data_IF_273226856263
#
_entry.id   IF_273226856263
#
_cell.length_a   1.000
_cell.length_b   1.000
_cell.length_c   1.000
_cell.angle_alpha   90.00
_cell.angle_beta   90.00
_cell.angle_gamma   90.00
#
_symmetry.space_group_name_H-M   'P 1'
#
loop_
_entity.id
_entity.type
_entity.pdbx_description
1 polymer ?
#
# COMPACT_ATOMS: atom_id res chain seq x y z
N UNK A 1 -22.35 8.22 12.03
CA UNK A 1 -22.02 9.30 10.70
C UNK A 1 -22.00 8.00 9.35
N UNK A 2 -20.90 7.32 9.40
CA UNK A 2 -21.01 6.46 7.81
C UNK A 2 -22.27 5.83 7.57
N UNK A 3 -23.28 5.16 8.63
CA UNK A 3 -24.08 4.37 8.21
C UNK A 3 -25.30 5.37 7.71
N UNK A 4 -25.12 6.48 8.29
CA UNK A 4 -26.46 7.18 8.47
C UNK A 4 -26.02 8.08 6.88
N UNK A 5 -24.77 8.34 6.53
CA UNK A 5 -24.57 8.70 5.29
C UNK A 5 -24.96 8.11 3.78
N UNK A 6 -24.42 6.35 4.38
CA UNK A 6 -24.82 5.06 3.62
C UNK A 6 -26.43 5.02 2.86
N UNK A 7 -26.91 5.81 4.12
CA UNK A 7 -28.49 5.20 3.75
C UNK A 7 -29.38 6.76 2.71
N UNK A 8 -28.27 8.26 3.10
CA UNK A 8 -28.66 9.15 2.44
C UNK A 8 -28.01 9.33 0.81
N UNK A 9 -26.56 9.25 0.76
CA UNK A 9 -26.35 8.92 -0.90
C UNK A 9 -26.41 7.77 -1.36
N UNK A 10 -26.35 6.57 -1.25
CA UNK A 10 -26.63 5.19 -1.60
C UNK A 10 -26.02 4.84 -2.68
N UNK A 11 -25.85 6.35 -3.62
CA UNK A 11 -25.34 6.01 -4.96
C UNK A 11 -23.23 6.03 -5.00
N UNK A 12 -22.87 6.48 -3.70
CA UNK A 12 -21.88 6.73 -3.47
C UNK A 12 -21.03 6.01 -2.14
N UNK A 13 -20.04 5.23 -2.55
CA UNK A 13 -19.11 4.80 -1.74
C UNK A 13 -18.38 5.76 -0.81
N UNK A 14 -18.95 5.47 0.46
CA UNK A 14 -18.09 5.95 1.85
C UNK A 14 -17.07 5.23 2.45
N UNK A 15 -16.10 5.65 2.85
CA UNK A 15 -14.70 5.27 3.34
C UNK A 15 -14.04 5.89 4.09
N UNK A 16 -13.86 5.38 5.51
CA UNK A 16 -13.43 5.82 6.92
C UNK A 16 -11.49 6.07 5.95
N UNK A 17 -11.07 6.69 6.26
CA UNK A 17 -9.49 7.86 5.84
C UNK A 17 -9.17 7.99 7.41
N UNK A 18 -7.56 7.01 8.02
CA UNK A 18 -7.26 7.77 8.36
C UNK A 18 -8.23 7.70 9.64
N UNK A 19 -7.95 8.63 11.33
CA UNK A 19 -8.75 8.63 11.79
C UNK A 19 -10.06 10.06 12.11
N UNK A 20 -9.83 11.16 11.47
CA UNK A 20 -10.66 12.36 11.58
C UNK A 20 -11.07 12.58 10.12
N UNK A 21 -10.83 11.40 9.27
CA UNK A 21 -11.34 11.61 7.68
C UNK A 21 -12.53 11.34 7.41
N UNK A 22 -13.25 11.14 6.23
CA UNK A 22 -13.30 10.40 5.23
C UNK A 22 -13.56 10.59 3.86
N UNK A 23 -13.71 9.59 3.17
CA UNK A 23 -13.58 9.58 1.76
C UNK A 23 -14.92 9.35 0.89
N UNK A 24 -15.20 10.30 0.05
CA UNK A 24 -16.37 9.93 -0.64
C UNK A 24 -16.17 10.32 -2.22
N UNK A 25 -16.68 8.38 -2.89
CA UNK A 25 -15.87 8.58 -4.32
C UNK A 25 -17.19 7.80 -4.75
N UNK A 26 -17.09 7.39 -6.33
CA UNK A 26 -17.97 6.79 -6.96
C UNK A 26 -17.85 5.12 -6.50
N UNK A 27 -18.42 4.46 -6.76
CA UNK A 27 -18.71 3.13 -6.28
C UNK A 27 -17.53 2.38 -7.10
N UNK A 28 -16.58 1.51 -6.22
CA UNK A 28 -15.93 0.73 -7.40
C UNK A 28 -14.20 1.50 -7.46
N UNK A 29 -14.43 2.61 -6.94
CA UNK A 29 -12.71 3.98 -6.57
C UNK A 29 -12.66 3.15 -5.29
N UNK A 30 -11.53 2.52 -5.50
CA UNK A 30 -10.58 2.17 -4.06
C UNK A 30 -8.69 2.36 -4.52
N UNK A 31 -8.48 1.59 -3.58
CA UNK A 31 -6.71 1.43 -3.73
C UNK A 31 -6.51 0.29 -5.20
N UNK A 32 -7.10 -1.03 -4.47
CA UNK A 32 -7.23 -2.02 -5.74
C UNK A 32 -7.66 -1.61 -7.24
N UNK A 33 -8.85 -0.44 -7.34
CA UNK A 33 -8.70 0.66 -8.96
C UNK A 33 -7.54 0.90 -8.66
N UNK A 34 -6.95 1.92 -8.22
CA UNK A 34 -5.41 2.63 -8.54
C UNK A 34 -4.39 1.60 -8.68
N UNK A 35 -4.33 0.38 -8.11
CA UNK A 35 -3.52 -0.98 -8.76
C UNK A 35 -3.55 -1.03 -9.95
N UNK A 36 -4.93 -1.24 -10.32
CA UNK A 36 -5.17 -2.44 -11.92
C UNK A 36 -4.81 -0.63 -12.41
N UNK A 37 -5.10 0.61 -12.74
CA UNK A 37 -4.88 1.72 -13.38
C UNK A 37 -3.20 1.59 -13.40
N UNK A 38 -2.89 1.47 -12.24
CA UNK A 38 -1.37 1.78 -12.60
C UNK A 38 -0.52 0.24 -13.51
N UNK A 39 -1.43 -0.71 -13.31
CA UNK A 39 -1.13 -1.51 -14.52
C UNK A 39 -1.19 -1.28 -15.82
N UNK A 40 -2.52 -0.53 -15.99
CA UNK A 40 -2.82 -0.20 -17.40
C UNK A 40 -2.07 1.09 -17.68
N UNK A 41 -1.96 2.15 -16.76
CA UNK A 41 -0.69 3.38 -17.59
C UNK A 41 0.62 3.44 -17.63
N UNK A 42 0.99 1.95 -16.48
CA UNK A 42 2.90 2.23 -16.46
C UNK A 42 3.31 1.00 -17.06
N UNK A 43 2.28 0.09 -17.32
CA UNK A 43 2.98 -1.46 -17.97
C UNK A 43 3.66 -2.65 -16.74
N UNK A 44 3.37 -1.87 -15.55
CA UNK A 44 4.08 -2.75 -14.28
C UNK A 44 2.79 -3.91 -13.88
N UNK A 45 3.31 -4.92 -14.17
CA UNK A 45 2.39 -5.74 -13.41
C UNK A 45 1.85 -6.15 -12.24
N UNK A 46 1.10 -6.73 -11.78
CA UNK A 46 0.32 -6.60 -10.29
C UNK A 46 1.51 -7.54 -9.79
N UNK A 47 1.95 -8.24 -9.95
CA UNK A 47 3.65 -9.40 -9.53
C UNK A 47 4.78 -8.88 -8.93
N UNK A 48 4.69 -7.42 -9.83
CA UNK A 48 6.25 -6.84 -9.51
C UNK A 48 6.15 -6.01 -9.12
N UNK A 49 5.00 -5.47 -8.33
CA UNK A 49 4.55 -4.67 -6.87
C UNK A 49 4.47 -5.40 -5.68
N UNK A 50 5.10 -4.39 -4.50
CA UNK A 50 4.68 -4.44 -3.11
C UNK A 50 4.08 -3.14 -2.80
N UNK A 51 2.98 -3.51 -2.22
CA UNK A 51 2.29 -2.65 -1.48
C UNK A 51 2.61 -2.59 0.01
N UNK A 52 2.92 -1.70 0.96
CA UNK A 52 3.12 -1.63 2.27
C UNK A 52 2.21 -0.07 2.90
N UNK A 53 1.56 -0.98 4.37
CA UNK A 53 0.69 0.05 4.45
C UNK A 53 -0.02 -0.30 5.85
N UNK A 54 -0.82 0.64 6.67
CA UNK A 54 -1.18 0.41 8.01
C UNK A 54 -2.56 -0.53 8.10
N UNK A 55 -3.41 -0.17 7.30
CA UNK A 55 -5.07 -0.57 7.51
C UNK A 55 -5.53 -1.65 6.33
N UNK A 56 -4.14 -2.63 6.58
CA UNK A 56 -4.37 -3.97 5.72
C UNK A 56 -5.10 -4.90 6.42
N UNK A 57 -6.67 -4.86 6.52
CA UNK A 57 -7.65 -5.70 7.59
C UNK A 57 -8.86 -5.15 6.81
N UNK A 58 -9.65 -6.71 6.84
CA UNK A 58 -10.99 -6.64 6.66
C UNK A 58 -11.98 -5.22 7.19
N UNK A 59 -12.21 -4.29 6.01
CA UNK A 59 -13.11 -2.80 5.91
C UNK A 59 -11.66 -1.87 6.22
N UNK A 60 -10.45 -2.13 6.20
CA UNK A 60 -9.76 -0.57 6.08
C UNK A 60 -9.35 -0.42 4.66
N UNK A 61 -8.87 0.86 4.98
CA UNK A 61 -8.71 1.53 3.28
C UNK A 61 -8.01 0.73 2.35
N UNK A 62 -6.57 0.14 3.10
CA UNK A 62 -5.50 -0.71 2.39
C UNK A 62 -5.84 -1.59 1.92
N UNK A 63 -6.91 -2.54 2.31
CA UNK A 63 -7.64 -4.32 2.35
C UNK A 63 -8.03 -4.20 0.73
N UNK A 64 -8.25 -3.32 0.22
CA UNK A 64 -8.66 -3.51 -1.32
C UNK A 64 -7.15 -4.00 -2.34
N UNK A 65 -6.48 -4.03 -1.47
CA UNK A 65 -4.95 -4.11 -2.36
C UNK A 65 -4.07 -5.34 -2.01
N UNK A 66 -4.37 -6.21 -1.06
CA UNK A 66 -4.52 -7.68 -0.85
C UNK A 66 -5.35 -7.77 -2.00
N UNK A 67 -6.88 -7.46 -1.95
CA UNK A 67 -7.75 -8.23 -2.67
C UNK A 67 -7.13 -8.05 -4.04
N UNK A 68 -6.40 -7.22 -4.42
CA UNK A 68 -6.14 -7.00 -5.90
C UNK A 68 -4.84 -8.18 -6.80
N UNK A 69 -4.51 -9.19 -5.75
CA UNK A 69 -3.66 -9.83 -5.91
C UNK A 69 -1.95 -9.24 -5.88
N UNK A 70 -2.06 -7.55 -5.23
CA UNK A 70 -0.78 -7.20 -5.11
C UNK A 70 -0.36 -7.77 -3.78
N UNK A 71 1.21 -8.28 -3.76
CA UNK A 71 1.56 -8.21 -2.69
C UNK A 71 1.83 -7.49 -1.82
N UNK A 72 1.12 -8.00 -0.55
CA UNK A 72 1.06 -6.62 1.00
C UNK A 72 2.22 -6.68 2.01
N UNK A 73 2.04 -5.86 2.73
CA UNK A 73 3.10 -6.42 4.45
C UNK A 73 2.09 -4.89 4.90
N UNK A 74 2.01 -5.69 6.11
CA UNK A 74 1.44 -4.59 6.85
C UNK A 74 2.31 -4.40 7.63
N UNK A 75 1.86 -2.84 8.01
CA UNK A 75 2.81 -2.40 9.08
C UNK A 75 2.47 -1.23 9.76
N UNK A 76 2.80 -1.14 11.34
CA UNK A 76 2.11 -0.24 12.47
C UNK A 76 1.94 1.32 12.52
N UNK A 77 3.24 1.79 11.74
CA UNK A 77 3.79 2.52 11.76
C UNK A 77 4.92 3.31 10.89
N UNK A 78 5.83 4.23 10.30
CA UNK A 78 6.57 4.56 9.68
C UNK A 78 7.76 4.40 9.41
N UNK A 79 8.19 3.84 11.22
CA UNK A 79 9.76 2.82 11.27
C UNK A 79 9.58 1.60 11.05
N UNK A 80 8.61 0.95 10.77
CA UNK A 80 8.42 -0.17 10.19
C UNK A 80 8.42 -0.27 8.93
N UNK A 81 7.37 0.19 7.96
CA UNK A 81 8.02 1.06 6.72
C UNK A 81 9.81 1.42 6.30
N UNK A 82 10.25 1.95 7.02
CA UNK A 82 11.71 2.56 7.21
C UNK A 82 12.18 1.71 7.15
N UNK A 83 12.27 0.33 8.12
CA UNK A 83 12.70 -1.29 8.29
C UNK A 83 12.56 -2.10 7.09
N UNK A 84 11.23 -1.96 6.19
CA UNK A 84 11.23 -3.03 5.06
C UNK A 84 12.18 -2.49 4.05
N UNK A 85 12.00 -0.96 3.56
CA UNK A 85 13.04 -0.30 3.27
C UNK A 85 14.07 -0.35 2.93
N UNK A 86 14.89 -0.53 4.01
CA UNK A 86 16.07 -0.50 4.48
C UNK A 86 16.55 -2.18 4.37
N UNK A 87 15.76 -2.92 4.52
CA UNK A 87 16.04 -4.72 4.05
C UNK A 87 16.14 -4.64 2.91
N UNK A 88 14.96 -3.96 1.82
CA UNK A 88 15.06 -4.12 0.17
C UNK A 88 16.26 -3.73 0.02
N UNK A 89 16.56 -2.54 -0.05
CA UNK A 89 18.08 -1.74 -0.33
C UNK A 89 19.06 -2.77 0.24
N UNK A 90 19.07 -3.29 1.26
CA UNK A 90 20.54 -4.45 1.47
C UNK A 90 20.73 -5.15 1.07
N UNK A 91 19.27 -6.09 0.51
CA UNK A 91 18.95 -7.53 0.10
C UNK A 91 19.58 -7.41 -1.64
N UNK A 92 19.23 -5.91 -1.97
CA UNK A 92 19.56 -5.37 -3.44
C UNK A 92 20.52 -5.31 -3.53
N UNK A 93 21.69 -4.19 -2.97
CA UNK A 93 22.77 -4.18 -2.52
C UNK A 93 24.03 -5.11 -2.83
N UNK A 94 24.74 -5.22 -3.75
CA UNK A 94 25.63 -5.99 -3.75
C UNK A 94 26.84 -6.29 -2.50
N UNK A 95 27.55 -7.18 -2.49
CA UNK A 95 28.34 -7.74 -1.49
C UNK A 95 29.18 -6.51 -1.41
N UNK A 96 29.16 -5.60 -0.35
CA UNK A 96 30.45 -5.04 -0.06
C UNK A 96 31.43 -6.02 -0.27
N UNK A 97 32.30 -5.54 -1.21
CA UNK A 97 33.71 -5.98 -1.14
C UNK A 97 34.35 -5.07 -0.23
N UNK A 98 34.48 -5.65 0.85
CA UNK A 98 35.98 -5.41 1.66
C UNK A 98 37.05 -4.94 0.95
N UNK A 99 37.48 -4.10 0.56
CA UNK A 99 39.05 -3.66 0.00
C UNK A 99 39.59 -3.42 1.27
N UNK A 100 40.20 -4.84 1.81
CA UNK A 100 41.44 -4.58 3.00
C UNK A 100 42.41 -4.04 1.89
N UNK A 101 42.46 -2.40 2.47
CA UNK A 101 43.50 -2.09 2.60
C UNK A 101 44.28 -2.22 3.42
N UNK A 102 45.46 -3.50 2.97
CA UNK A 102 46.81 -3.51 3.64
C UNK A 102 47.70 -2.36 3.58
N UNK A 103 47.29 -1.61 4.97
CA UNK A 103 48.55 -0.50 4.98
C UNK A 103 50.08 -0.63 5.52
N UNK A 104 51.11 -0.86 4.95
CA UNK A 104 52.28 -1.45 5.44
C UNK A 104 52.51 -0.32 6.01
#
# INVERSE_FOLDING_TARGET
MKASLRELIPEVAVNLDGTTSIDITKPGIDKGDGIRKRRDTLGIEISDRIFVGDAIFPGGNDHPTTQSGTPSICVRDPNETKRIIETIIACLSDPITANTTEVT
#
